data_IF_364040876670
#
_entry.id   IF_364040876670
#
_cell.length_a   1.000
_cell.length_b   1.000
_cell.length_c   1.000
_cell.angle_alpha   90.00
_cell.angle_beta   90.00
_cell.angle_gamma   90.00
#
_symmetry.space_group_name_H-M   'P 1'
#
loop_
_entity.id
_entity.type
_entity.pdbx_description
1 polymer ?
#
# COMPACT_ATOMS: atom_id res chain seq x y z
N UNK A 1 65.62 -60.82 1.24
CA UNK A 1 66.18 -61.67 2.16
C UNK A 1 66.24 -61.01 3.58
N UNK A 2 66.32 -61.85 4.64
CA UNK A 2 65.94 -63.42 4.95
C UNK A 2 64.60 -63.39 4.60
N UNK A 3 63.72 -64.78 4.18
CA UNK A 3 64.35 -66.41 4.49
C UNK A 3 64.27 -66.86 5.91
N UNK A 4 63.19 -67.48 5.84
CA UNK A 4 63.42 -68.96 6.15
C UNK A 4 62.46 -69.45 7.74
N UNK A 5 61.36 -69.67 7.42
CA UNK A 5 61.03 -71.11 8.63
C UNK A 5 59.69 -71.83 7.29
N UNK A 6 60.51 -73.10 6.87
CA UNK A 6 59.75 -74.09 6.85
C UNK A 6 58.46 -74.55 6.69
N UNK A 7 58.12 -74.97 5.43
CA UNK A 7 57.25 -76.14 5.10
C UNK A 7 57.04 -77.14 6.07
N UNK A 8 55.82 -77.07 6.70
CA UNK A 8 55.14 -78.37 7.17
C UNK A 8 53.78 -78.37 6.37
N UNK A 9 53.81 -78.67 4.91
CA UNK A 9 51.93 -79.59 4.63
C UNK A 9 51.94 -80.22 5.47
N UNK A 10 50.77 -80.30 6.62
CA UNK A 10 49.80 -80.84 7.44
C UNK A 10 49.90 -82.01 5.99
N UNK A 11 49.67 -83.32 7.12
CA UNK A 11 49.48 -84.53 5.92
C UNK A 11 47.81 -83.90 5.56
N UNK A 12 48.03 -84.25 4.18
CA UNK A 12 46.92 -84.23 2.80
C UNK A 12 45.52 -85.24 3.84
N UNK A 13 45.89 -86.26 4.54
CA UNK A 13 45.40 -87.24 5.45
C UNK A 13 44.46 -86.55 6.32
N UNK A 14 44.92 -85.97 7.31
CA UNK A 14 44.36 -85.10 8.17
C UNK A 14 43.66 -83.73 7.86
N UNK A 15 43.57 -83.22 6.64
CA UNK A 15 42.56 -82.48 6.17
C UNK A 15 41.64 -82.95 5.18
N UNK A 16 41.63 -84.20 4.82
CA UNK A 16 40.26 -85.47 4.35
C UNK A 16 39.83 -85.98 5.45
N UNK A 17 40.41 -86.59 6.30
CA UNK A 17 39.75 -86.96 7.70
C UNK A 17 39.19 -85.41 8.19
N UNK A 18 39.07 -84.69 8.38
CA UNK A 18 38.44 -83.15 8.66
C UNK A 18 37.08 -82.96 7.56
N UNK A 19 37.19 -83.24 6.87
CA UNK A 19 36.36 -83.47 5.72
C UNK A 19 35.25 -84.87 6.12
N UNK A 20 35.73 -85.91 6.16
CA UNK A 20 34.91 -87.19 5.98
C UNK A 20 33.86 -87.06 7.39
N UNK A 21 34.51 -86.22 8.34
CA UNK A 21 34.02 -86.13 9.77
C UNK A 21 32.79 -84.97 9.27
N UNK A 22 32.88 -83.63 8.13
CA UNK A 22 31.80 -82.55 8.61
C UNK A 22 30.60 -83.21 7.43
N UNK A 23 30.80 -84.59 6.70
CA UNK A 23 30.55 -84.89 5.46
C UNK A 23 29.28 -85.40 6.43
N UNK A 24 29.95 -87.35 7.17
CA UNK A 24 29.14 -87.37 8.29
C UNK A 24 28.15 -86.77 9.08
N UNK A 25 28.68 -85.18 9.74
CA UNK A 25 27.65 -84.57 10.12
C UNK A 25 26.29 -83.31 9.49
N UNK A 26 26.89 -84.16 8.03
CA UNK A 26 25.97 -83.49 6.71
C UNK A 26 24.87 -84.75 6.75
N UNK A 27 25.25 -85.72 6.70
CA UNK A 27 24.25 -86.89 6.45
C UNK A 27 23.23 -87.39 7.43
N UNK A 28 23.40 -86.75 8.95
CA UNK A 28 22.24 -87.24 9.56
C UNK A 28 21.16 -86.10 9.80
N UNK A 29 20.38 -85.84 8.26
CA UNK A 29 19.25 -85.13 8.54
C UNK A 29 18.20 -85.83 8.12
N UNK A 30 17.66 -86.51 8.99
CA UNK A 30 16.39 -86.84 8.72
C UNK A 30 16.01 -88.35 9.87
N UNK A 31 15.88 -88.15 11.01
CA UNK A 31 14.93 -89.00 12.32
C UNK A 31 15.47 -88.35 13.43
N UNK A 32 15.27 -87.83 14.32
CA UNK A 32 13.66 -88.36 14.84
C UNK A 32 13.10 -87.21 15.24
N UNK A 33 12.17 -86.61 15.25
CA UNK A 33 11.01 -85.74 15.84
C UNK A 33 11.36 -83.98 16.01
N UNK A 34 11.03 -83.17 15.10
CA UNK A 34 10.27 -81.87 15.43
C UNK A 34 9.23 -81.73 16.79
N UNK A 35 9.49 -81.12 17.49
CA UNK A 35 9.43 -81.16 19.07
C UNK A 35 9.95 -81.92 20.06
N UNK A 36 10.99 -81.48 20.19
CA UNK A 36 11.76 -81.40 21.17
C UNK A 36 12.39 -80.21 21.57
N UNK A 37 12.18 -80.13 23.24
CA UNK A 37 12.25 -78.81 23.55
C UNK A 37 13.58 -77.97 23.65
N UNK A 38 13.55 -76.66 23.78
CA UNK A 38 15.11 -75.83 23.48
C UNK A 38 16.02 -76.86 24.47
N UNK A 39 15.89 -77.01 24.90
CA UNK A 39 16.82 -77.61 25.96
C UNK A 39 17.19 -79.38 25.68
N UNK A 40 16.16 -79.79 25.39
CA UNK A 40 16.69 -80.80 24.84
C UNK A 40 17.86 -80.90 23.35
N UNK A 41 17.47 -80.42 22.83
CA UNK A 41 18.49 -80.03 21.91
C UNK A 41 20.02 -79.17 21.74
N UNK A 42 19.59 -78.58 23.06
CA UNK A 42 20.78 -77.91 23.77
C UNK A 42 22.07 -79.14 24.54
N UNK A 43 21.14 -80.18 25.50
CA UNK A 43 21.09 -81.09 25.87
C UNK A 43 22.33 -82.19 24.71
N UNK A 44 21.55 -82.26 24.23
CA UNK A 44 22.37 -83.04 22.76
C UNK A 44 23.14 -82.68 22.23
N UNK A 45 23.27 -81.47 21.80
CA UNK A 45 24.46 -80.50 20.96
C UNK A 45 25.53 -80.40 22.08
N UNK A 46 25.12 -80.36 23.25
CA UNK A 46 26.41 -80.25 24.61
C UNK A 46 26.82 -81.68 24.90
N UNK A 47 26.57 -82.36 24.42
CA UNK A 47 26.63 -84.41 24.66
C UNK A 47 27.76 -84.63 23.45
N UNK A 48 26.96 -83.87 22.43
CA UNK A 48 28.27 -84.32 21.12
C UNK A 48 29.41 -83.62 20.91
N UNK A 49 29.14 -81.92 21.38
CA UNK A 49 29.94 -81.45 21.75
C UNK A 49 31.51 -81.94 22.56
N UNK A 50 30.74 -82.56 23.50
CA UNK A 50 31.68 -83.54 24.52
C UNK A 50 32.53 -84.50 24.07
N UNK A 51 31.81 -85.45 23.57
CA UNK A 51 32.25 -86.59 23.09
C UNK A 51 33.27 -86.29 21.83
N UNK A 52 32.99 -85.36 21.05
CA UNK A 52 34.22 -84.60 20.33
C UNK A 52 35.58 -84.46 20.82
N UNK A 53 35.30 -83.22 22.16
CA UNK A 53 36.36 -82.87 22.83
C UNK A 53 37.43 -84.12 23.25
N UNK A 54 36.79 -84.59 23.69
CA UNK A 54 36.80 -86.16 24.61
C UNK A 54 37.79 -87.10 23.63
N UNK A 55 37.19 -87.18 22.42
CA UNK A 55 38.01 -88.11 21.16
C UNK A 55 39.21 -87.85 21.14
N UNK A 56 39.62 -86.13 21.17
CA UNK A 56 40.75 -85.47 20.65
C UNK A 56 41.65 -85.42 22.17
N UNK A 57 41.39 -86.05 22.94
CA UNK A 57 42.03 -86.05 24.21
C UNK A 57 42.11 -84.80 25.83
N UNK A 58 41.24 -83.88 25.13
CA UNK A 58 40.97 -82.59 25.74
C UNK A 58 39.57 -82.81 26.44
N UNK A 59 40.12 -82.27 27.87
CA UNK A 59 38.51 -82.67 29.12
C UNK A 59 37.89 -81.08 29.29
N UNK A 60 36.92 -80.68 28.62
CA UNK A 60 36.20 -79.42 28.16
C UNK A 60 35.34 -79.67 29.56
N UNK A 61 35.31 -78.54 30.56
CA UNK A 61 34.33 -78.89 31.73
C UNK A 61 33.40 -78.25 31.02
N UNK A 62 32.11 -79.07 31.30
CA UNK A 62 30.59 -78.98 30.82
C UNK A 62 29.98 -77.54 31.11
N UNK A 63 29.92 -76.62 31.70
CA UNK A 63 29.99 -75.01 31.81
C UNK A 63 30.35 -74.41 30.49
N UNK A 64 31.69 -74.51 30.39
CA UNK A 64 32.40 -73.97 28.81
C UNK A 64 31.31 -74.30 27.41
N UNK A 65 30.99 -75.86 27.58
CA UNK A 65 30.37 -76.12 26.28
C UNK A 65 28.57 -75.49 26.59
N UNK A 66 28.04 -75.36 27.42
CA UNK A 66 26.90 -74.59 28.14
C UNK A 66 27.03 -73.19 27.27
N UNK A 67 27.82 -72.42 28.02
CA UNK A 67 27.98 -71.11 27.72
C UNK A 67 28.67 -71.09 26.18
N UNK A 68 28.95 -71.92 25.45
CA UNK A 68 29.22 -71.77 24.03
C UNK A 68 27.42 -71.51 23.05
N UNK A 69 27.44 -72.94 23.42
CA UNK A 69 25.94 -73.19 22.63
C UNK A 69 24.81 -71.76 23.21
N UNK A 70 24.83 -71.16 24.78
CA UNK A 70 24.34 -70.29 24.80
C UNK A 70 24.39 -68.64 23.97
N UNK A 71 25.87 -68.69 23.32
CA UNK A 71 26.37 -67.38 22.72
C UNK A 71 25.96 -67.69 21.81
N UNK A 72 25.64 -68.96 20.66
CA UNK A 72 25.26 -69.53 19.30
C UNK A 72 23.90 -69.19 19.45
N UNK A 73 23.00 -69.23 20.74
CA UNK A 73 21.56 -68.79 20.47
C UNK A 73 21.65 -67.12 20.21
N UNK A 74 22.43 -66.27 21.17
CA UNK A 74 22.17 -64.82 21.15
C UNK A 74 22.54 -64.08 19.75
N UNK A 75 23.42 -64.90 18.86
CA UNK A 75 24.07 -64.17 17.64
C UNK A 75 23.47 -64.50 16.63
N UNK A 76 21.94 -65.54 16.61
CA UNK A 76 21.30 -66.15 15.32
C UNK A 76 20.30 -65.23 14.67
N UNK A 77 20.27 -64.12 15.64
CA UNK A 77 18.72 -63.21 15.09
C UNK A 77 19.11 -61.44 14.83
N UNK A 78 19.72 -61.14 14.89
CA UNK A 78 20.31 -59.63 15.16
C UNK A 78 20.31 -59.48 13.39
N UNK A 79 19.79 -58.71 13.11
CA UNK A 79 19.74 -58.01 11.65
C UNK A 79 20.98 -56.34 12.03
N UNK A 80 22.35 -56.56 11.02
CA UNK A 80 22.94 -55.28 11.71
C UNK A 80 22.72 -54.53 10.29
N UNK A 81 22.03 -53.40 10.44
CA UNK A 81 21.85 -52.34 9.36
C UNK A 81 23.28 -51.89 8.83
N UNK A 82 22.88 -51.78 7.16
CA UNK A 82 24.23 -51.58 6.72
C UNK A 82 24.70 -49.91 6.88
N UNK A 83 26.19 -49.40 7.05
CA UNK A 83 26.68 -48.08 7.59
C UNK A 83 25.96 -47.21 7.04
N UNK A 84 25.89 -46.21 7.93
CA UNK A 84 24.94 -45.00 7.13
C UNK A 84 26.42 -44.43 6.76
N UNK A 85 26.12 -44.38 5.18
CA UNK A 85 26.66 -43.50 3.91
C UNK A 85 25.79 -42.68 3.38
N UNK A 86 26.55 -42.09 2.42
CA UNK A 86 25.71 -40.99 1.35
C UNK A 86 24.51 -41.71 0.61
N UNK A 87 24.79 -43.18 -0.09
CA UNK A 87 24.22 -43.77 -0.79
C UNK A 87 22.67 -43.89 -0.23
N UNK A 88 22.73 -45.18 1.01
CA UNK A 88 21.82 -44.71 2.29
C UNK A 88 21.07 -43.65 2.40
N UNK A 89 21.43 -42.64 2.64
CA UNK A 89 20.82 -41.55 3.10
C UNK A 89 20.12 -40.98 1.71
N UNK A 90 20.62 -40.84 0.55
CA UNK A 90 19.50 -40.50 -0.65
C UNK A 90 18.58 -41.48 -0.79
N UNK A 91 19.16 -43.38 -0.52
CA UNK A 91 18.05 -43.89 -0.93
C UNK A 91 16.84 -43.97 0.08
N UNK A 92 17.20 -43.43 1.69
CA UNK A 92 15.84 -43.02 2.30
C UNK A 92 15.35 -42.05 2.43
N UNK A 93 15.63 -40.93 1.42
CA UNK A 93 15.22 -39.81 1.07
C UNK A 93 14.01 -39.71 -0.31
N UNK A 94 14.69 -40.89 -1.57
CA UNK A 94 13.89 -41.32 -2.45
C UNK A 94 12.69 -42.51 -1.64
N UNK A 95 12.67 -43.26 -0.96
CA UNK A 95 11.82 -44.39 -0.39
C UNK A 95 10.87 -43.38 0.38
N UNK A 96 11.31 -42.32 1.02
CA UNK A 96 10.09 -41.65 1.82
C UNK A 96 10.00 -40.36 0.88
N UNK A 97 9.98 -40.57 -0.21
CA UNK A 97 9.93 -39.19 -1.02
C UNK A 97 7.69 -39.04 -1.35
N UNK A 98 7.27 -40.12 -1.18
CA UNK A 98 5.93 -39.47 -1.06
C UNK A 98 5.33 -38.57 0.45
N UNK A 99 6.27 -39.10 1.56
CA UNK A 99 6.10 -38.53 2.56
C UNK A 99 6.06 -36.60 2.52
N UNK A 100 7.88 -36.75 2.14
CA UNK A 100 7.91 -35.09 2.20
C UNK A 100 7.56 -34.43 1.22
N UNK A 101 7.00 -35.34 -0.02
CA UNK A 101 7.54 -34.54 -1.11
C UNK A 101 5.94 -33.65 -1.30
N UNK A 102 5.14 -34.44 -0.61
CA UNK A 102 3.69 -33.52 -0.53
C UNK A 102 4.03 -32.35 0.41
N UNK A 103 4.24 -32.34 1.39
CA UNK A 103 4.46 -30.96 2.55
C UNK A 103 5.63 -30.14 1.80
N UNK A 104 6.68 -30.51 0.71
CA UNK A 104 6.83 -29.53 -0.22
C UNK A 104 6.22 -28.88 -1.34
N UNK A 105 5.28 -29.63 -1.85
CA UNK A 105 4.48 -29.01 -2.59
C UNK A 105 3.30 -27.93 -2.51
N UNK A 106 3.27 -28.26 -0.80
CA UNK A 106 2.53 -27.41 -0.04
C UNK A 106 3.35 -26.18 0.21
N UNK A 107 4.48 -26.12 0.91
CA UNK A 107 5.72 -25.19 0.66
C UNK A 107 5.52 -24.46 -0.61
N UNK A 108 5.85 -24.78 -1.65
CA UNK A 108 5.74 -24.47 -2.78
C UNK A 108 4.71 -23.81 -3.21
N UNK A 109 3.51 -24.12 -2.77
CA UNK A 109 2.11 -23.10 -3.34
C UNK A 109 1.80 -22.27 -2.41
N UNK A 110 2.60 -22.31 -0.88
CA UNK A 110 2.24 -20.97 -0.38
C UNK A 110 3.44 -20.23 -0.55
N UNK A 111 4.83 -20.51 -1.17
CA UNK A 111 5.34 -19.39 -1.01
C UNK A 111 4.90 -19.05 -2.75
N UNK A 112 4.26 -19.86 -4.00
CA UNK A 112 4.16 -19.38 -4.92
C UNK A 112 2.73 -17.91 -4.41
N UNK A 113 1.94 -18.60 -4.15
CA UNK A 113 0.55 -17.83 -3.16
C UNK A 113 0.82 -16.78 -2.65
N UNK A 114 1.98 -16.23 -2.08
CA UNK A 114 2.85 -15.54 -1.28
C UNK A 114 3.50 -14.26 -1.65
N UNK A 115 4.08 -14.66 -3.35
CA UNK A 115 4.70 -13.99 -4.07
C UNK A 115 3.67 -13.67 -5.36
N UNK A 116 2.68 -14.16 -5.40
CA UNK A 116 1.56 -13.45 -6.20
C UNK A 116 0.80 -12.65 -4.71
N UNK A 117 0.68 -12.89 -3.89
CA UNK A 117 -0.26 -11.81 -3.16
C UNK A 117 0.78 -10.75 -3.28
N UNK A 118 2.62 -10.84 -2.63
CA UNK A 118 2.91 -9.44 -2.67
C UNK A 118 3.03 -8.62 -4.13
N UNK A 119 3.21 -9.32 -5.43
CA UNK A 119 3.07 -8.64 -6.64
C UNK A 119 1.59 -7.86 -6.76
N UNK A 120 0.59 -8.36 -6.17
CA UNK A 120 -0.98 -7.64 -6.35
C UNK A 120 -1.23 -6.99 -5.72
N UNK A 121 -0.86 -6.99 -3.90
CA UNK A 121 -1.62 -6.34 -3.22
C UNK A 121 -0.52 -5.24 -3.19
N UNK A 122 0.32 -5.23 -3.57
CA UNK A 122 2.00 -4.36 -3.03
C UNK A 122 2.58 -4.05 -4.31
N UNK A 123 3.44 -4.26 -5.20
CA UNK A 123 3.87 -3.72 -6.38
C UNK A 123 2.81 -3.49 -7.26
N UNK A 124 1.84 -4.05 -8.38
CA UNK A 124 1.08 -3.60 -9.24
C UNK A 124 -0.26 -2.27 -8.45
N UNK A 125 -0.33 -1.81 -7.16
CA UNK A 125 -1.09 -0.81 -7.08
C UNK A 125 -0.08 0.43 -7.10
N UNK A 126 1.05 -0.40 -6.89
CA UNK A 126 2.55 1.29 -6.50
C UNK A 126 2.15 1.21 -7.97
N UNK A 127 3.18 0.71 -8.86
CA UNK A 127 3.30 0.77 -10.75
C UNK A 127 1.96 1.58 -11.55
N UNK A 128 0.60 1.13 -10.72
CA UNK A 128 -0.47 1.72 -11.76
C UNK A 128 -1.00 3.33 -10.94
N UNK A 129 -0.40 3.46 -9.59
CA UNK A 129 -0.16 5.16 -9.13
C UNK A 129 0.33 5.72 -9.75
N UNK A 130 1.96 4.86 -10.27
CA UNK A 130 2.75 5.55 -10.40
C UNK A 130 2.41 6.32 -12.12
N UNK A 131 1.88 5.03 -13.13
CA UNK A 131 1.63 5.47 -14.03
C UNK A 131 0.58 6.48 -14.31
N UNK A 132 -0.68 6.84 -13.35
CA UNK A 132 -1.58 7.22 -13.40
C UNK A 132 -0.96 9.10 -13.11
N UNK A 133 -0.04 8.72 -11.89
CA UNK A 133 0.63 10.14 -11.86
C UNK A 133 1.51 10.66 -12.88
N UNK A 134 1.83 9.70 -13.55
CA UNK A 134 2.92 10.81 -14.58
C UNK A 134 1.48 10.77 -16.28
N UNK A 135 0.72 10.34 -15.98
CA UNK A 135 0.00 10.69 -17.30
C UNK A 135 -0.68 11.88 -16.54
N UNK A 136 -1.31 12.23 -15.52
CA UNK A 136 -1.90 13.09 -15.05
C UNK A 136 -1.04 14.67 -15.07
N UNK A 137 0.71 14.45 -14.40
CA UNK A 137 1.38 15.32 -14.73
C UNK A 137 1.97 16.01 -16.00
N UNK A 138 1.78 14.83 -16.80
CA UNK A 138 2.60 14.86 -18.74
C UNK A 138 0.66 15.16 -19.58
N UNK A 139 -0.25 14.86 -19.13
CA UNK A 139 -1.03 14.81 -20.61
C UNK A 139 -2.37 15.54 -19.27
N UNK A 140 -3.13 15.54 -18.41
CA UNK A 140 -4.82 15.79 -18.26
C UNK A 140 -4.34 17.26 -17.43
N UNK A 141 -3.13 17.16 -16.64
CA UNK A 141 -3.05 18.99 -15.59
C UNK A 141 -2.41 20.04 -16.79
N UNK A 142 -1.82 19.98 -17.87
CA UNK A 142 -1.65 20.67 -18.44
C UNK A 142 -2.39 20.67 -19.62
N UNK A 143 -3.57 20.31 -20.38
CA UNK A 143 -4.58 20.02 -20.83
C UNK A 143 -5.82 20.40 -20.46
N UNK A 144 -5.62 20.75 -18.96
CA UNK A 144 -6.47 21.33 -18.63
C UNK A 144 -6.31 22.96 -18.12
N UNK A 145 -5.06 23.09 -17.87
CA UNK A 145 -4.74 24.53 -17.88
C UNK A 145 -4.95 25.12 -19.22
N UNK A 146 -4.27 24.33 -20.03
CA UNK A 146 -4.74 25.34 -21.64
C UNK A 146 -5.85 25.20 -22.14
N UNK A 147 -6.74 24.00 -21.52
CA UNK A 147 -8.71 24.69 -21.82
C UNK A 147 -9.11 25.57 -20.73
N UNK A 148 -9.07 25.88 -19.75
CA UNK A 148 -8.80 26.57 -18.92
C UNK A 148 -8.77 28.12 -19.15
N UNK A 149 -6.78 27.90 -19.59
CA UNK A 149 -6.76 29.90 -20.03
C UNK A 149 -7.25 30.03 -21.61
N UNK A 150 -7.63 29.04 -22.47
CA UNK A 150 -8.23 29.94 -23.56
C UNK A 150 -10.02 30.00 -23.16
N UNK A 151 -10.46 29.01 -22.19
CA UNK A 151 -12.16 29.51 -21.75
C UNK A 151 -12.03 31.33 -21.52
N UNK A 152 -11.09 31.14 -20.43
CA UNK A 152 -10.84 32.43 -19.90
C UNK A 152 -10.72 33.41 -20.66
N UNK A 153 -9.25 33.54 -22.15
CA UNK A 153 -9.20 34.49 -22.91
C UNK A 153 -10.55 34.48 -23.74
N UNK A 154 -10.87 33.92 -24.22
CA UNK A 154 -12.47 34.03 -24.69
C UNK A 154 -13.21 35.12 -23.84
N UNK A 155 -13.74 34.63 -22.68
CA UNK A 155 -14.36 35.05 -22.04
C UNK A 155 -14.11 36.24 -21.34
N UNK A 156 -13.12 36.49 -21.06
CA UNK A 156 -12.97 37.70 -20.26
C UNK A 156 -12.78 39.49 -21.37
N UNK A 157 -13.24 40.68 -21.09
CA UNK A 157 -13.61 41.58 -21.40
C UNK A 157 -12.13 42.16 -21.35
N UNK A 158 -11.09 42.21 -20.49
CA UNK A 158 -10.22 42.78 -19.67
C UNK A 158 -9.09 41.87 -19.53
N UNK A 159 -8.13 43.27 -20.24
CA UNK A 159 -6.49 42.27 -20.48
C UNK A 159 -6.10 42.05 -19.21
N UNK A 160 -6.30 42.69 -18.12
CA UNK A 160 -6.07 42.11 -16.83
C UNK A 160 -6.34 40.65 -15.87
N UNK A 161 -7.54 40.13 -16.74
CA UNK A 161 -7.70 38.86 -16.37
C UNK A 161 -7.53 38.03 -17.61
N UNK A 162 -6.84 38.08 -18.35
CA UNK A 162 -6.20 37.40 -19.47
C UNK A 162 -4.85 36.90 -19.03
N UNK A 163 -3.82 37.95 -18.40
CA UNK A 163 -2.50 38.40 -18.14
C UNK A 163 -3.01 37.14 -17.16
N UNK A 164 -3.71 37.17 -15.67
CA UNK A 164 -4.20 36.42 -14.71
C UNK A 164 -3.92 34.95 -15.34
N UNK A 165 -5.09 35.06 -16.00
CA UNK A 165 -5.40 33.58 -16.74
C UNK A 165 -3.82 32.98 -16.94
N UNK A 166 -3.32 33.39 -18.15
CA UNK A 166 -1.77 33.04 -19.00
C UNK A 166 -0.95 32.43 -17.66
N UNK A 167 -0.45 33.76 -16.47
CA UNK A 167 -0.18 33.51 -15.46
C UNK A 167 0.10 32.15 -14.38
N UNK A 168 -1.06 32.45 -14.55
CA UNK A 168 -1.71 30.72 -13.66
C UNK A 168 -1.42 29.68 -14.52
N UNK A 169 -2.16 29.41 -15.85
CA UNK A 169 -1.82 28.08 -16.69
C UNK A 169 -0.46 27.73 -16.92
N UNK A 170 0.73 29.08 -16.64
CA UNK A 170 2.45 28.95 -16.73
C UNK A 170 2.28 28.36 -15.34
N UNK A 171 1.95 28.56 -14.38
CA UNK A 171 2.30 27.91 -12.82
C UNK A 171 2.06 26.14 -13.15
N UNK A 172 0.96 26.47 -13.64
CA UNK A 172 0.23 24.87 -13.33
C UNK A 172 1.05 23.89 -14.22
N UNK A 173 1.72 24.01 -15.55
CA UNK A 173 1.89 23.38 -16.94
C UNK A 173 3.91 23.34 -15.86
N UNK A 174 4.33 24.19 -15.48
CA UNK A 174 6.02 24.13 -15.18
C UNK A 174 5.67 23.57 -13.40
N UNK A 175 4.70 23.78 -12.64
CA UNK A 175 4.61 22.66 -11.50
C UNK A 175 4.67 21.33 -11.68
N UNK A 176 3.46 21.20 -12.95
CA UNK A 176 3.50 19.95 -13.53
C UNK A 176 4.72 18.79 -14.09
N UNK A 177 5.56 19.66 -15.27
CA UNK A 177 6.74 19.62 -15.70
C UNK A 177 7.61 19.17 -14.36
N UNK A 178 7.56 20.28 -13.36
CA UNK A 178 8.59 19.75 -11.68
C UNK A 178 8.21 18.45 -10.82
N UNK A 179 7.32 17.61 -11.59
CA UNK A 179 6.37 16.45 -10.75
C UNK A 179 5.82 17.22 -10.07
N UNK A 180 5.36 18.24 -9.37
CA UNK A 180 4.77 18.78 -8.28
C UNK A 180 3.25 18.91 -8.71
N UNK A 181 2.28 17.66 -8.76
CA UNK A 181 0.99 17.52 -8.75
C UNK A 181 0.14 18.14 -7.86
N UNK A 182 0.71 18.49 -6.66
CA UNK A 182 -0.50 19.42 -5.82
C UNK A 182 -0.15 21.16 -6.66
N UNK A 183 1.04 21.63 -6.69
CA UNK A 183 0.98 22.91 -7.04
C UNK A 183 0.56 23.15 -8.13
N UNK A 184 0.29 22.02 -9.57
CA UNK A 184 -0.21 21.90 -10.27
C UNK A 184 -1.56 22.22 -10.24
N UNK A 185 -2.44 21.21 -9.30
CA UNK A 185 -3.73 20.90 -9.20
C UNK A 185 -3.98 22.60 -8.64
N UNK A 186 -3.26 22.91 -7.58
CA UNK A 186 -3.43 24.14 -7.23
C UNK A 186 -3.85 25.50 -7.83
N UNK A 187 -2.97 25.39 -9.04
CA UNK A 187 -2.96 26.67 -10.09
C UNK A 187 -3.84 26.64 -11.10
N UNK A 188 -4.64 24.82 -11.11
CA UNK A 188 -5.77 24.57 -12.19
C UNK A 188 -6.92 25.27 -11.23
N UNK A 189 -7.27 25.13 -9.82
CA UNK A 189 -8.36 25.89 -9.15
C UNK A 189 -8.29 27.20 -9.16
N UNK A 190 -6.98 27.64 -8.76
CA UNK A 190 -7.05 29.31 -9.03
C UNK A 190 -7.92 29.24 -10.17
N UNK A 191 -7.54 29.04 -11.54
CA UNK A 191 -8.10 28.93 -13.30
C UNK A 191 -9.41 28.81 -13.10
N UNK A 192 -10.32 28.32 -11.97
CA UNK A 192 -11.26 27.48 -12.14
C UNK A 192 -11.86 28.49 -11.32
N UNK A 193 -11.35 29.37 -10.28
CA UNK A 193 -11.92 30.29 -9.71
C UNK A 193 -12.18 31.74 -10.38
N UNK A 194 -10.86 31.83 -10.97
CA UNK A 194 -10.66 33.20 -11.81
C UNK A 194 -12.02 33.04 -12.89
N UNK A 195 -12.38 31.80 -13.75
CA UNK A 195 -13.42 31.44 -14.94
C UNK A 195 -14.35 31.94 -14.13
N UNK A 196 -14.76 31.28 -13.12
CA UNK A 196 -15.99 31.31 -12.30
C UNK A 196 -16.92 33.09 -11.75
N UNK A 197 -15.67 33.84 -10.81
CA UNK A 197 -15.81 35.16 -10.56
C UNK A 197 -15.81 35.79 -12.05
N UNK A 198 -15.50 35.68 -13.35
CA UNK A 198 -15.60 36.27 -14.73
C UNK A 198 -17.26 36.07 -14.89
N UNK A 199 -17.63 34.67 -14.93
CA UNK A 199 -19.06 34.05 -15.29
C UNK A 199 -20.02 34.89 -13.98
N UNK A 200 -19.49 34.68 -13.17
CA UNK A 200 -20.69 35.58 -12.13
C UNK A 200 -20.91 37.31 -12.98
N UNK A 201 -22.48 37.21 -12.56
CA UNK A 201 -23.09 38.14 -13.07
C UNK A 201 -23.85 38.86 -11.62
N UNK A 202 -24.08 40.38 -11.71
CA UNK A 202 -24.99 40.71 -10.09
C UNK A 202 -25.32 42.46 -10.93
N UNK A 203 -26.08 43.00 -10.33
CA UNK A 203 -26.33 44.20 -10.21
C UNK A 203 -25.94 44.29 -8.71
N UNK A 204 -25.89 45.96 -8.50
CA UNK A 204 -25.37 46.36 -7.18
C UNK A 204 -26.24 46.80 -6.74
N UNK A 205 -27.08 46.96 -6.05
CA UNK A 205 -28.25 47.64 -5.97
C UNK A 205 -28.66 48.35 -4.80
N UNK A 206 -28.83 49.21 -4.98
CA UNK A 206 -29.21 50.58 -3.31
C UNK A 206 -30.44 49.85 -2.75
N UNK A 207 -30.30 49.59 -1.67
CA UNK A 207 -31.36 48.72 -0.66
C UNK A 207 -32.54 49.75 -0.28
N UNK A 208 -33.45 50.15 -0.92
CA UNK A 208 -34.67 50.54 -0.22
C UNK A 208 -36.07 49.97 0.47
N UNK A 209 -36.21 49.26 1.86
CA UNK A 209 -37.32 48.79 2.39
C UNK A 209 -37.10 48.91 3.72
N UNK A 210 -38.42 48.81 4.75
CA UNK A 210 -38.25 49.39 5.69
C UNK A 210 -37.57 48.79 6.80
N UNK A 211 -36.89 49.21 7.79
CA UNK A 211 -35.91 49.27 8.90
C UNK A 211 -34.54 49.14 8.07
N UNK A 212 -34.07 49.30 6.82
CA UNK A 212 -32.99 49.51 6.58
C UNK A 212 -32.84 50.61 5.96
N UNK A 213 -32.21 51.78 6.51
CA UNK A 213 -31.36 52.97 5.82
C UNK A 213 -30.42 52.72 4.76
N UNK A 214 -31.17 53.65 3.91
CA UNK A 214 -31.22 53.71 2.47
C UNK A 214 -29.47 54.57 2.05
N UNK A 215 -28.98 55.13 2.80
CA UNK A 215 -27.97 56.03 3.15
C UNK A 215 -27.18 56.21 4.09
N UNK A 216 -26.54 56.43 4.68
CA UNK A 216 -25.78 56.78 5.60
C UNK A 216 -24.30 57.44 5.52
N UNK A 217 -23.98 58.11 6.80
CA UNK A 217 -22.94 59.49 6.89
C UNK A 217 -22.20 59.17 8.23
N UNK A 218 -20.65 59.23 8.01
CA UNK A 218 -19.87 58.99 8.78
C UNK A 218 -18.66 60.55 9.10
N UNK A 219 -18.44 60.55 10.21
CA UNK A 219 -17.07 61.48 10.26
C UNK A 219 -15.93 61.10 10.65
N UNK A 220 -15.17 60.72 10.05
CA UNK A 220 -13.99 60.18 9.91
C UNK A 220 -13.06 60.56 12.03
N UNK A 221 -12.65 59.58 12.27
CA UNK A 221 -11.86 60.07 13.95
C UNK A 221 -10.62 60.70 13.12
N UNK A 222 -10.04 60.24 12.56
CA UNK A 222 -8.72 60.82 11.99
C UNK A 222 -8.96 62.29 11.03
N UNK A 223 -10.17 62.65 11.03
CA UNK A 223 -10.44 64.07 9.82
C UNK A 223 -12.00 64.18 10.57
N UNK A 224 -12.36 65.25 11.51
CA UNK A 224 -13.45 65.54 12.22
C UNK A 224 -14.28 66.35 11.29
N UNK A 225 -13.16 67.14 10.74
CA UNK A 225 -13.39 68.13 9.71
C UNK A 225 -14.58 67.87 8.26
N UNK A 226 -14.14 66.13 7.81
CA UNK A 226 -14.87 66.06 6.48
C UNK A 226 -16.07 65.07 7.02
N UNK A 227 -16.80 65.10 5.96
CA UNK A 227 -18.12 64.03 5.80
C UNK A 227 -17.97 63.14 5.17
N UNK A 228 -18.18 61.35 5.54
CA UNK A 228 -18.36 60.54 4.59
C UNK A 228 -19.52 60.26 4.10
N UNK A 229 -19.89 59.98 3.02
CA UNK A 229 -21.36 59.83 2.46
C UNK A 229 -21.43 58.34 2.00
N UNK A 230 -22.39 57.32 2.12
CA UNK A 230 -22.31 55.70 1.97
C UNK A 230 -24.07 55.70 1.37
N UNK A 231 -24.42 55.12 0.25
CA UNK A 231 -25.48 54.38 0.06
C UNK A 231 -25.22 52.61 0.47
N UNK A 232 -26.62 52.32 0.98
CA UNK A 232 -26.64 50.79 1.84
C UNK A 232 -27.18 49.78 0.18
N UNK A 233 -25.90 49.41 0.25
CA UNK A 233 -26.34 48.10 -1.14
C UNK A 233 -26.27 46.77 -1.40
N UNK A 234 -26.77 46.00 -1.89
CA UNK A 234 -26.84 44.57 -2.02
C UNK A 234 -26.34 44.13 -3.43
N UNK A 235 -25.78 42.99 -3.43
CA UNK A 235 -25.56 42.59 -4.78
C UNK A 235 -26.84 41.44 -5.16
N UNK A 236 -27.40 41.45 -6.02
CA UNK A 236 -28.21 41.05 -6.73
C UNK A 236 -28.22 39.96 -8.03
N UNK A 237 -28.02 38.91 -8.25
CA UNK A 237 -27.84 38.07 -9.03
C UNK A 237 -29.26 38.26 -9.96
N UNK A 238 -28.97 37.74 -11.06
CA UNK A 238 -30.53 37.84 -12.01
C UNK A 238 -31.51 36.96 -12.02
N UNK A 239 -31.14 36.31 -10.99
CA UNK A 239 -32.73 35.34 -10.57
C UNK A 239 -33.19 36.10 -9.63
N UNK A 240 -32.98 37.28 -9.05
CA UNK A 240 -33.24 37.95 -7.58
C UNK A 240 -32.56 37.53 -6.40
N UNK A 241 -31.84 36.75 -6.28
CA UNK A 241 -31.22 36.37 -5.00
C UNK A 241 -30.19 37.52 -4.56
N UNK A 242 -29.93 37.72 -3.29
CA UNK A 242 -28.94 38.16 -2.91
C UNK A 242 -27.85 37.22 -2.75
N UNK A 243 -26.64 38.09 -2.69
CA UNK A 243 -24.94 37.44 -3.44
C UNK A 243 -24.57 37.65 -1.91
N UNK A 244 -24.01 37.53 -0.97
CA UNK A 244 -23.25 37.07 -0.14
C UNK A 244 -21.57 38.03 -0.58
N UNK A 245 -21.44 38.90 -0.02
CA UNK A 245 -20.07 39.59 -0.43
C UNK A 245 -19.26 39.67 0.50
N UNK A 246 -17.67 39.51 0.46
CA UNK A 246 -16.54 39.62 1.50
C UNK A 246 -16.34 41.42 1.01
N UNK A 247 -16.55 42.07 1.86
CA UNK A 247 -16.48 43.51 1.78
C UNK A 247 -15.66 43.76 3.46
N UNK A 248 -14.21 44.88 2.73
CA UNK A 248 -13.45 45.07 3.72
C UNK A 248 -13.52 47.06 4.11
N UNK A 249 -14.03 46.17 5.45
CA UNK A 249 -14.69 48.03 5.87
C UNK A 249 -13.18 48.90 6.09
N UNK A 250 -13.43 50.04 5.79
CA UNK A 250 -11.99 51.02 5.86
C UNK A 250 -12.37 52.03 7.03
N UNK A 251 -12.95 51.56 7.91
CA UNK A 251 -12.76 51.66 9.70
C UNK A 251 -11.92 51.11 10.49
N UNK A 252 -12.27 49.50 9.91
CA UNK A 252 -11.41 48.84 11.14
C UNK A 252 -10.71 47.61 10.19
N UNK A 253 -10.31 47.78 8.94
CA UNK A 253 -9.93 46.93 8.01
C UNK A 253 -10.08 45.76 8.09
N UNK A 254 -11.46 45.34 9.02
CA UNK A 254 -12.06 43.97 8.50
C UNK A 254 -12.68 43.10 7.32
N UNK A 255 -11.93 42.02 6.70
CA UNK A 255 -13.10 41.38 6.14
C UNK A 255 -14.32 40.71 6.62
N UNK A 256 -14.87 41.29 6.29
CA UNK A 256 -16.72 40.52 6.68
C UNK A 256 -17.68 40.12 5.18
N UNK A 257 -17.85 39.05 5.64
CA UNK A 257 -18.82 38.30 4.66
C UNK A 257 -20.52 39.55 4.86
N UNK A 258 -21.50 39.69 3.97
CA UNK A 258 -22.41 40.75 4.62
C UNK A 258 -23.14 40.12 2.95
N UNK A 259 -24.42 40.52 3.50
CA UNK A 259 -25.79 40.69 2.44
C UNK A 259 -25.71 42.02 2.02
N UNK A 260 -25.72 42.91 2.90
CA UNK A 260 -25.42 44.08 2.67
C UNK A 260 -24.10 45.03 3.35
N UNK A 261 -23.71 45.91 2.36
CA UNK A 261 -23.31 46.76 2.89
C UNK A 261 -23.33 48.02 2.70
N UNK A 262 -22.46 49.38 2.80
CA UNK A 262 -22.43 50.56 2.70
C UNK A 262 -21.48 51.30 1.94
N UNK A 263 -21.62 51.31 0.69
CA UNK A 263 -20.60 51.50 -0.66
C UNK A 263 -20.41 53.56 -0.68
N UNK A 264 -19.02 53.74 -0.62
CA UNK A 264 -18.65 55.39 -0.26
C UNK A 264 -18.98 55.25 -2.13
N UNK A 265 -19.49 57.09 -1.73
CA UNK A 265 -19.79 57.88 -2.74
C UNK A 265 -19.92 59.16 -2.29
N UNK A 266 -19.64 60.11 -3.70
CA UNK A 266 -19.62 61.27 -3.77
C UNK A 266 -21.11 62.10 -3.05
N UNK A 267 -20.78 63.31 -2.62
CA UNK A 267 -21.80 64.00 -1.42
C UNK A 267 -22.92 64.67 -2.97
N UNK A 268 -22.59 64.77 -3.92
CA UNK A 268 -23.66 64.46 -5.18
C UNK A 268 -24.71 63.61 -5.08
N UNK A 269 -23.70 62.58 -5.73
CA UNK A 269 -24.36 61.01 -5.99
C UNK A 269 -25.59 60.49 -4.35
N UNK A 270 -24.89 61.17 -3.50
CA UNK A 270 -25.65 60.92 -2.14
C UNK A 270 -26.85 61.44 -2.10
N UNK A 271 -27.12 63.01 -2.08
CA UNK A 271 -28.11 63.71 -1.96
C UNK A 271 -29.18 63.66 -3.48
N UNK A 272 -28.44 63.22 -4.90
CA UNK A 272 -29.48 62.95 -5.53
C UNK A 272 -30.35 61.41 -5.03
N UNK A 273 -29.76 60.54 -4.71
CA UNK A 273 -30.66 59.48 -4.59
C UNK A 273 -31.47 59.81 -3.04
N UNK A 274 -30.96 60.42 -2.14
CA UNK A 274 -31.88 61.29 -1.19
C UNK A 274 -33.13 61.97 -1.53
N UNK A 275 -32.78 63.11 -2.57
CA UNK A 275 -34.09 63.86 -2.91
C UNK A 275 -35.14 62.51 -4.07
N UNK A 276 -34.70 61.64 -4.76
CA UNK A 276 -35.26 60.99 -5.59
C UNK A 276 -36.23 60.18 -4.48
N UNK A 277 -35.88 59.92 -3.74
CA UNK A 277 -36.33 58.99 -2.69
C UNK A 277 -37.23 59.99 -1.65
N UNK A 278 -37.07 60.91 -1.32
CA UNK A 278 -38.44 62.05 -0.52
C UNK A 278 -39.08 62.44 -1.51
N UNK A 279 -38.98 62.20 -2.40
CA UNK A 279 -40.15 62.99 -3.30
C UNK A 279 -41.48 61.72 -3.24
N UNK A 280 -41.17 60.49 -3.48
CA UNK A 280 -42.47 59.51 -3.56
C UNK A 280 -41.95 58.39 -2.66
N UNK A 281 -40.86 58.36 -1.80
CA UNK A 281 -40.56 57.18 -1.02
C UNK A 281 -39.87 56.15 -1.69
N UNK A 282 -39.92 56.15 -2.98
CA UNK A 282 -38.98 55.28 -3.91
C UNK A 282 -37.24 55.62 -4.07
N UNK A 283 -36.60 54.82 -4.69
CA UNK A 283 -35.18 55.12 -6.00
C UNK A 283 -35.17 54.58 -6.89
N UNK A 284 -35.78 55.29 -7.85
CA UNK A 284 -36.31 54.85 -9.60
C UNK A 284 -35.02 54.22 -9.77
N UNK A 285 -34.12 54.83 -9.57
CA UNK A 285 -32.50 54.32 -10.24
C UNK A 285 -31.76 53.52 -9.00
N UNK A 286 -32.14 52.46 -8.88
CA UNK A 286 -31.68 51.69 -7.67
C UNK A 286 -30.54 50.75 -8.28
N UNK A 287 -30.17 51.39 -9.38
CA UNK A 287 -28.93 50.31 -9.72
C UNK A 287 -27.54 51.08 -9.99
N UNK A 288 -26.51 51.21 -8.75
CA UNK A 288 -25.44 51.39 -8.42
C UNK A 288 -24.58 51.47 -9.34
N UNK A 289 -24.38 49.79 -9.94
CA UNK A 289 -23.77 49.47 -10.92
C UNK A 289 -23.89 47.91 -11.09
N UNK A 290 -22.87 47.74 -12.38
CA UNK A 290 -23.37 46.01 -12.86
C UNK A 290 -22.42 45.72 -13.31
N UNK A 291 -22.01 44.34 -12.84
CA UNK A 291 -21.71 43.13 -13.11
C UNK A 291 -21.71 42.10 -14.09
N UNK A 292 -21.18 42.63 -15.31
CA UNK A 292 -21.73 41.63 -16.55
C UNK A 292 -20.35 40.61 -16.79
N UNK A 293 -20.52 39.59 -17.24
CA UNK A 293 -19.94 38.46 -17.11
C UNK A 293 -18.80 38.75 -18.49
N UNK A 294 -17.10 38.52 -18.32
CA UNK A 294 -16.15 38.55 -18.86
C UNK A 294 -15.70 40.28 -18.11
N UNK A 295 -15.43 40.90 -17.33
CA UNK A 295 -15.38 41.65 -15.68
C UNK A 295 -14.92 41.03 -14.67
N UNK A 296 -13.77 41.65 -14.04
CA UNK A 296 -13.25 41.32 -12.63
C UNK A 296 -14.41 42.40 -11.83
N UNK A 297 -14.59 43.21 -11.78
CA UNK A 297 -15.26 44.49 -11.08
C UNK A 297 -16.69 44.97 -11.74
N UNK A 298 -16.99 45.69 -10.94
CA UNK A 298 -18.74 46.42 -11.18
C UNK A 298 -18.08 47.13 -12.06
N UNK A 299 -18.91 47.57 -13.38
CA UNK A 299 -19.13 49.07 -13.88
C UNK A 299 -20.04 50.16 -12.91
N UNK A 300 -19.89 51.30 -12.82
CA UNK A 300 -20.64 52.31 -12.34
C UNK A 300 -21.69 52.83 -12.70
N UNK A 301 -22.63 53.09 -12.58
CA UNK A 301 -24.23 53.89 -13.50
C UNK A 301 -23.65 54.96 -12.35
N UNK A 302 -23.24 55.43 -11.15
CA UNK A 302 -23.22 56.52 -10.91
C UNK A 302 -21.94 56.74 -10.22
N UNK A 303 -21.63 57.69 -9.97
CA UNK A 303 -20.18 58.43 -9.11
C UNK A 303 -19.86 57.54 -8.05
N UNK A 304 -18.75 56.67 -7.38
CA UNK A 304 -18.27 56.21 -6.43
C UNK A 304 -16.96 56.11 -6.44
N UNK A 305 -16.42 56.47 -5.09
CA UNK A 305 -15.38 56.59 -4.30
C UNK A 305 -14.82 54.87 -3.55
N UNK A 306 -13.28 55.18 -3.39
CA UNK A 306 -13.04 53.94 -2.95
C UNK A 306 -13.60 53.98 -1.53
N UNK A 307 -14.10 53.09 -0.81
CA UNK A 307 -14.23 52.62 0.65
C UNK A 307 -15.63 52.27 1.10
N UNK A 308 -15.62 50.94 1.83
CA UNK A 308 -17.42 50.73 2.39
C UNK A 308 -17.02 50.23 3.99
N UNK A 309 -18.71 50.11 4.22
CA UNK A 309 -18.39 50.17 5.62
C UNK A 309 -19.47 48.73 5.82
N UNK A 310 -19.62 48.00 6.77
CA UNK A 310 -20.10 47.11 7.18
C UNK A 310 -20.95 47.51 8.14
N UNK A 311 -20.75 47.79 8.99
CA UNK A 311 -21.85 48.21 9.93
C UNK A 311 -22.02 49.58 10.40
N UNK A 312 -23.35 50.36 10.55
CA UNK A 312 -23.79 51.79 10.25
C UNK A 312 -24.30 51.83 11.93
#
# INVERSE_FOLDING_TARGET
>A
MPSDTASKKAPLDELMMAMDVVDTLRHDERVALKELDSDQRDAQMIARLRDLYRSQGIEVPDRILQEGVESLKQNRFVYAPPAAGFQRTLALIYVTRARWGKALLIALLVLAAALLAWRYLVVVPRERAAEALRIELSETLPADAAALRARISDLAEVDAARTQAETLAAIATSAAAAGDAEAARGAIADLRALEARLRETYDVRIVSRPGVPTGVTRIPDVNRATRNYYLVVEAVAPDGKVLPREVISEEDGEATTVEIWAQRVPKSTFDAVRQDKEEDGIVQNAILGTKTSGRLEPVWNAAVETGAITKW
#
